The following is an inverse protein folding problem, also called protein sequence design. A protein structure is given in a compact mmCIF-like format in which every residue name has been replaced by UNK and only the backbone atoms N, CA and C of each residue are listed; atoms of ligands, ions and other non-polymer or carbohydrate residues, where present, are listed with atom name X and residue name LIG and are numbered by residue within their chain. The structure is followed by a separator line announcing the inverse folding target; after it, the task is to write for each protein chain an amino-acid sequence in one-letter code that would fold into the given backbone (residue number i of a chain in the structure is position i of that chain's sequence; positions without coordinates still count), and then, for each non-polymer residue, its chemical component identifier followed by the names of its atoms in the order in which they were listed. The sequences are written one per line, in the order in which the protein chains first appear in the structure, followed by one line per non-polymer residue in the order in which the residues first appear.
data_IF_833254001148
#
_entry.id   IF_833254001148
#
_cell.length_a   1.000
_cell.length_b   1.000
_cell.length_c   1.000
_cell.angle_alpha   90.00
_cell.angle_beta   90.00
_cell.angle_gamma   90.00
#
_symmetry.space_group_name_H-M   'P 1'
#
loop_
_entity.id
_entity.type
_entity.pdbx_description
1 polymer ?
#
# COMPACT_ATOMS: atom_id res chain seq x y z
N UNK A 1 -25.00 30.65 -21.00
CA UNK A 1 -23.71 30.35 -20.54
C UNK A 1 -24.45 29.63 -19.55
N UNK A 2 -23.74 28.10 -19.12
CA UNK A 2 -23.74 27.44 -17.75
C UNK A 2 -22.39 27.59 -17.51
N UNK A 3 -22.00 28.24 -16.44
CA UNK A 3 -20.33 28.05 -15.73
C UNK A 3 -20.31 26.94 -15.35
N UNK A 4 -19.34 26.13 -15.63
CA UNK A 4 -19.49 24.71 -15.23
C UNK A 4 -18.27 25.13 -14.30
N UNK A 5 -18.53 24.94 -12.56
CA UNK A 5 -17.66 25.40 -11.63
C UNK A 5 -16.66 23.59 -11.26
N UNK A 6 -15.20 24.39 -11.54
CA UNK A 6 -14.23 23.30 -11.32
C UNK A 6 -14.40 22.79 -9.89
N UNK A 7 -13.78 21.58 -9.84
CA UNK A 7 -13.26 20.21 -8.59
C UNK A 7 -12.94 20.96 -7.44
N UNK A 8 -12.61 22.25 -7.69
CA UNK A 8 -11.69 23.03 -6.26
C UNK A 8 -13.74 23.97 -5.92
N UNK A 9 -14.16 24.43 -6.69
CA UNK A 9 -15.01 25.30 -6.08
C UNK A 9 -16.22 24.46 -5.78
N UNK A 10 -16.67 22.99 -6.36
CA UNK A 10 -17.22 22.59 -6.30
C UNK A 10 -17.55 21.60 -4.35
N UNK A 11 -15.33 21.53 -3.99
CA UNK A 11 -15.16 21.12 -2.48
C UNK A 11 -15.25 22.13 -2.07
N UNK A 12 -14.62 23.61 -2.58
CA UNK A 12 -15.15 24.77 -1.27
C UNK A 12 -16.32 24.89 -0.58
N UNK A 13 -16.94 25.04 -2.35
CA UNK A 13 -18.97 25.22 -2.26
C UNK A 13 -19.61 24.17 -0.95
N UNK A 14 -19.07 23.02 -0.88
CA UNK A 14 -19.65 22.12 -0.45
C UNK A 14 -19.16 22.24 1.16
N UNK A 15 -18.14 22.53 1.43
CA UNK A 15 -17.62 22.94 3.04
C UNK A 15 -18.46 24.60 3.38
N UNK A 16 -18.35 25.19 2.60
CA UNK A 16 -19.31 26.43 3.07
C UNK A 16 -20.51 26.62 3.23
N UNK A 17 -21.53 25.49 2.78
CA UNK A 17 -22.81 24.62 2.84
C UNK A 17 -23.11 24.24 4.16
N UNK A 18 -22.03 23.40 4.58
CA UNK A 18 -22.02 22.43 5.99
C UNK A 18 -22.17 23.73 6.95
N UNK A 19 -21.71 24.93 6.91
CA UNK A 19 -20.89 25.97 8.01
C UNK A 19 -22.35 26.93 7.67
N UNK A 20 -23.32 27.09 6.63
CA UNK A 20 -24.62 27.63 6.62
C UNK A 20 -25.83 27.27 7.37
N UNK A 21 -25.86 25.60 7.55
CA UNK A 21 -26.90 25.00 7.91
C UNK A 21 -26.88 25.12 9.59
N UNK A 22 -25.76 25.53 10.13
CA UNK A 22 -25.49 25.31 11.61
C UNK A 22 -26.24 26.68 12.22
N UNK A 23 -26.14 27.66 11.82
CA UNK A 23 -26.46 28.95 12.24
C UNK A 23 -27.69 29.17 13.05
N UNK A 24 -28.88 27.74 13.18
CA UNK A 24 -29.64 28.20 12.89
C UNK A 24 -30.99 27.56 14.49
N UNK A 25 -29.50 27.08 14.95
CA UNK A 25 -30.08 25.90 16.10
C UNK A 25 -28.88 26.57 17.88
N UNK A 26 -30.08 26.79 18.55
CA UNK A 26 -29.41 27.26 20.01
C UNK A 26 -28.21 26.43 20.29
N UNK A 27 -26.98 27.77 21.08
CA UNK A 27 -25.83 27.14 21.92
C UNK A 27 -26.25 26.08 22.75
N UNK A 28 -25.68 24.86 22.21
CA UNK A 28 -25.81 23.74 22.95
C UNK A 28 -23.98 22.87 23.33
N UNK A 29 -23.32 23.03 24.35
CA UNK A 29 -22.24 22.94 24.33
C UNK A 29 -21.35 21.60 23.89
N UNK A 30 -22.03 21.58 22.60
CA UNK A 30 -21.44 20.39 22.16
C UNK A 30 -20.13 20.85 20.97
N UNK A 31 -19.99 21.76 20.56
CA UNK A 31 -18.83 22.25 19.70
C UNK A 31 -17.44 22.04 19.80
N UNK A 32 -16.95 22.12 21.14
CA UNK A 32 -15.85 21.77 21.81
C UNK A 32 -15.36 20.35 21.34
N UNK A 33 -15.74 19.50 21.10
CA UNK A 33 -15.99 18.22 21.78
C UNK A 33 -15.67 17.71 20.35
N UNK A 34 -16.25 17.94 19.12
CA UNK A 34 -16.11 17.50 18.22
C UNK A 34 -15.08 18.06 17.46
N UNK A 35 -14.45 19.41 17.69
CA UNK A 35 -13.12 20.02 17.14
C UNK A 35 -12.17 19.28 17.80
N UNK A 36 -12.28 18.96 18.87
CA UNK A 36 -11.12 17.91 20.08
C UNK A 36 -10.88 16.69 19.49
N UNK A 37 -12.21 16.44 18.96
CA UNK A 37 -12.00 14.66 18.41
C UNK A 37 -11.44 14.62 17.31
N UNK A 38 -11.58 15.40 16.09
CA UNK A 38 -11.39 16.16 14.81
C UNK A 38 -9.55 15.88 14.73
N UNK A 39 -9.57 16.69 15.81
CA UNK A 39 -8.29 16.98 15.94
C UNK A 39 -7.26 16.25 16.48
N UNK A 40 -7.75 15.06 17.05
CA UNK A 40 -7.62 13.91 18.22
C UNK A 40 -7.20 12.94 16.97
N UNK A 41 -8.12 12.56 16.40
CA UNK A 41 -7.63 11.66 15.21
C UNK A 41 -6.86 11.91 13.97
N UNK A 42 -6.61 13.28 14.17
CA UNK A 42 -6.05 14.04 12.50
C UNK A 42 -4.32 13.65 13.48
N UNK A 43 -3.99 13.91 14.52
CA UNK A 43 -2.79 14.02 15.27
C UNK A 43 -1.97 12.55 15.24
N UNK A 44 -3.18 11.25 15.19
CA UNK A 44 -2.98 9.79 15.14
C UNK A 44 -2.03 9.06 13.45
N UNK A 45 -2.36 10.28 12.06
CA UNK A 45 -2.06 10.52 10.57
C UNK A 45 -0.87 10.40 10.55
N UNK A 46 -0.31 9.70 10.16
CA UNK A 46 1.46 9.78 9.80
C UNK A 46 1.39 10.97 9.28
N UNK A 47 2.36 11.81 8.97
CA UNK A 47 2.76 12.56 8.03
C UNK A 47 1.24 13.86 7.66
N UNK A 48 0.59 13.94 8.50
CA UNK A 48 -0.80 14.40 8.18
C UNK A 48 -0.89 15.64 7.03
N UNK A 49 -1.60 16.05 6.45
CA UNK A 49 -1.27 17.60 5.64
C UNK A 49 -2.76 17.13 5.04
N UNK A 50 -3.33 18.58 4.97
CA UNK A 50 -4.68 18.63 5.14
C UNK A 50 -4.86 19.21 3.29
N UNK A 51 -4.30 19.08 2.36
CA UNK A 51 -4.67 19.22 1.19
C UNK A 51 -4.45 17.24 0.84
N UNK A 52 -3.96 16.52 1.45
CA UNK A 52 -3.96 14.99 1.15
C UNK A 52 -5.00 14.48 1.89
N UNK A 53 -6.16 13.54 0.88
CA UNK A 53 -7.07 12.43 1.27
C UNK A 53 -6.23 11.38 1.95
N UNK A 54 -6.67 10.60 3.63
CA UNK A 54 -6.54 9.84 3.99
C UNK A 54 -7.83 8.64 4.08
N UNK A 55 -7.31 7.48 3.89
CA UNK A 55 -8.77 6.42 3.70
C UNK A 55 -8.23 5.57 4.73
N UNK A 56 -9.10 4.94 5.69
CA UNK A 56 -8.97 3.46 6.50
C UNK A 56 -8.78 2.26 5.65
N UNK A 57 -7.35 1.92 5.79
CA UNK A 57 -7.39 0.56 5.17
C UNK A 57 -7.92 -0.58 6.07
N UNK A 58 -9.14 -1.09 5.75
CA UNK A 58 -9.67 -1.78 6.49
C UNK A 58 -9.63 -1.89 7.75
N UNK A 59 -9.53 -3.05 8.48
CA UNK A 59 -9.35 -3.49 9.92
C UNK A 59 -8.05 -3.74 10.59
N UNK A 60 -7.01 -3.02 9.64
CA UNK A 60 -6.12 -2.34 9.99
C UNK A 60 -6.09 -1.24 10.93
N UNK A 61 -6.87 -0.73 10.58
CA UNK A 61 -7.12 0.94 11.44
C UNK A 61 -6.12 1.81 10.61
N UNK A 62 -5.55 1.62 10.17
CA UNK A 62 -4.21 2.34 9.43
C UNK A 62 -4.98 3.66 8.39
N UNK A 63 -4.79 4.68 8.51
CA UNK A 63 -5.15 5.88 7.78
C UNK A 63 -4.02 6.25 6.87
N UNK A 64 -4.05 5.66 5.59
CA UNK A 64 -3.31 5.82 4.17
C UNK A 64 -3.73 7.15 3.67
N UNK A 65 -3.02 7.81 2.99
CA UNK A 65 -2.58 8.60 1.71
C UNK A 65 -3.09 7.77 0.78
N UNK A 66 -4.31 8.62 -0.21
CA UNK A 66 -4.96 8.32 -1.11
C UNK A 66 -4.04 7.98 -2.35
N UNK A 67 -3.03 9.28 -2.32
CA UNK A 67 -1.50 8.97 -3.46
C UNK A 67 -0.54 7.68 -2.58
N UNK A 68 0.37 6.76 -2.76
CA UNK A 68 1.37 5.83 -2.31
C UNK A 68 1.98 5.83 -3.33
N UNK A 69 3.93 5.88 -2.18
CA UNK A 69 4.74 6.06 -3.28
C UNK A 69 4.97 4.48 -3.53
N UNK A 70 5.31 4.01 -5.12
CA UNK A 70 5.48 2.94 -5.56
C UNK A 70 7.09 2.78 -5.82
N UNK A 71 7.14 1.56 -6.31
CA UNK A 71 8.50 1.33 -6.55
C UNK A 71 8.27 1.23 -8.15
N UNK A 72 9.28 0.34 -9.04
CA UNK A 72 8.98 0.39 -10.78
C UNK A 72 9.65 1.55 -11.53
N UNK A 73 10.71 2.13 -10.85
CA UNK A 73 11.33 3.26 -11.39
C UNK A 73 11.89 2.92 -12.93
N UNK A 74 11.54 2.51 -14.00
CA UNK A 74 11.90 1.97 -15.05
C UNK A 74 12.80 3.38 -16.02
N UNK A 75 12.84 4.72 -15.76
CA UNK A 75 13.42 5.09 -16.58
C UNK A 75 14.41 6.53 -15.90
N UNK A 76 14.86 6.04 -14.45
CA UNK A 76 15.58 7.03 -13.84
C UNK A 76 16.76 7.36 -13.70
N UNK A 77 16.93 6.93 -14.68
CA UNK A 77 18.80 7.12 -15.50
C UNK A 77 18.11 7.79 -16.47
N UNK A 78 17.22 8.41 -16.78
CA UNK A 78 16.65 9.88 -17.94
C UNK A 78 16.60 10.94 -16.70
N UNK A 79 16.67 10.76 -15.37
CA UNK A 79 16.58 11.98 -14.66
C UNK A 79 17.96 12.26 -14.30
N UNK A 80 18.58 11.22 -14.01
CA UNK A 80 19.76 11.32 -12.56
C UNK A 80 21.18 10.96 -13.39
N UNK A 81 20.72 10.70 -14.74
CA UNK A 81 22.11 10.43 -15.63
C UNK A 81 22.31 8.70 -15.51
N UNK A 82 23.55 8.09 -15.90
CA UNK A 82 24.35 6.92 -16.24
C UNK A 82 23.81 6.07 -17.57
N UNK A 83 23.79 4.80 -16.87
CA UNK A 83 23.60 3.75 -18.11
C UNK A 83 22.29 3.05 -17.54
N UNK A 84 21.94 2.74 -19.06
CA UNK A 84 20.40 2.49 -18.98
C UNK A 84 20.57 1.38 -18.55
N UNK A 85 20.02 0.55 -17.82
CA UNK A 85 20.05 -1.03 -17.02
C UNK A 85 19.70 -2.19 -17.85
N UNK A 86 20.39 -2.84 -17.38
CA UNK A 86 20.03 -4.18 -18.40
C UNK A 86 18.71 -5.01 -17.52
N UNK A 87 17.69 -5.08 -18.19
CA UNK A 87 16.61 -5.94 -17.24
C UNK A 87 15.22 -5.23 -16.36
N UNK A 88 14.52 -5.64 -16.17
CA UNK A 88 13.77 -4.83 -15.89
C UNK A 88 13.56 -3.97 -14.42
N UNK A 89 14.46 -4.26 -13.57
CA UNK A 89 14.51 -3.01 -12.53
C UNK A 89 15.78 -2.86 -12.22
N UNK A 90 17.04 -3.19 -13.29
CA UNK A 90 18.17 -3.01 -13.16
C UNK A 90 18.33 -1.47 -12.47
N UNK A 91 19.05 -1.20 -11.72
CA UNK A 91 19.23 0.08 -11.08
C UNK A 91 20.61 0.29 -10.56
N UNK A 92 21.91 1.12 -10.38
CA UNK A 92 23.12 0.63 -9.23
C UNK A 92 22.12 1.65 -8.32
N UNK A 93 21.41 0.92 -7.39
CA UNK A 93 21.20 1.51 -6.22
C UNK A 93 22.02 1.61 -5.24
N UNK A 94 23.15 1.49 -5.31
CA UNK A 94 24.11 1.99 -4.68
C UNK A 94 25.30 3.09 -4.98
N UNK A 95 24.67 3.93 -6.14
CA UNK A 95 25.52 4.95 -6.59
C UNK A 95 25.09 6.21 -6.24
N UNK A 96 25.86 7.23 -5.85
CA UNK A 96 25.32 8.22 -4.60
C UNK A 96 24.06 9.33 -5.24
N UNK A 97 24.34 9.39 -6.63
CA UNK A 97 23.22 9.96 -7.53
C UNK A 97 21.27 9.38 -7.33
N UNK A 98 21.83 8.02 -7.05
CA UNK A 98 20.75 7.20 -6.90
C UNK A 98 19.83 7.59 -5.38
N UNK A 99 20.69 7.12 -4.57
CA UNK A 99 20.73 7.34 -2.98
C UNK A 99 20.05 8.55 -2.89
N UNK A 100 20.80 10.08 -3.54
CA UNK A 100 20.61 11.09 -3.15
C UNK A 100 18.79 11.58 -3.95
N UNK A 101 18.40 10.98 -5.19
CA UNK A 101 16.82 10.94 -5.53
C UNK A 101 16.25 10.20 -4.77
N UNK A 102 16.20 8.86 -3.79
CA UNK A 102 15.53 8.27 -3.54
C UNK A 102 15.19 8.91 -2.25
N UNK A 103 16.33 9.43 -1.36
CA UNK A 103 15.93 10.27 -0.36
C UNK A 103 15.29 11.60 -0.53
N UNK A 104 15.55 12.16 -1.45
CA UNK A 104 14.80 13.61 -1.99
C UNK A 104 13.84 13.28 -1.96
N UNK A 105 12.88 12.16 -2.90
CA UNK A 105 11.38 11.64 -3.15
C UNK A 105 10.81 11.32 -1.85
N UNK A 106 11.40 10.41 -1.11
CA UNK A 106 11.19 9.97 -0.40
C UNK A 106 10.32 10.99 1.03
N UNK A 107 11.27 12.27 0.96
CA UNK A 107 11.53 13.39 1.81
C UNK A 107 10.26 14.16 1.44
N UNK A 108 10.28 14.46 0.45
CA UNK A 108 9.03 15.21 -0.54
C UNK A 108 7.71 14.60 -0.20
N UNK A 109 7.80 13.08 -0.42
CA UNK A 109 6.56 12.46 -0.05
C UNK A 109 5.93 12.83 1.92
N UNK A 110 7.34 12.48 2.45
CA UNK A 110 6.53 13.20 3.66
C UNK A 110 6.42 14.32 4.12
N UNK A 111 6.75 15.43 3.27
CA UNK A 111 6.79 16.58 3.16
C UNK A 111 4.59 16.85 2.93
N UNK A 112 4.49 16.22 1.83
CA UNK A 112 3.03 15.93 1.36
C UNK A 112 2.78 15.37 1.60
N UNK A 113 2.58 14.68 2.85
CA UNK A 113 1.18 13.90 3.67
C UNK A 113 1.26 12.46 3.08
N UNK A 114 2.24 11.86 2.00
CA UNK A 114 2.34 10.49 1.46
C UNK A 114 2.54 9.93 2.58
N UNK A 115 1.93 8.92 3.41
CA UNK A 115 2.35 8.18 4.46
C UNK A 115 2.47 6.39 3.77
N UNK A 116 3.19 5.94 2.95
CA UNK A 116 2.89 4.94 2.54
C UNK A 116 3.56 4.40 1.30
N UNK A 117 4.81 3.50 1.51
CA UNK A 117 5.80 3.10 0.45
C UNK A 117 5.48 1.84 0.14
N UNK A 118 5.33 1.44 -1.23
CA UNK A 118 4.91 0.18 -1.46
C UNK A 118 5.80 -0.76 -2.31
N UNK A 119 6.68 -1.96 -1.47
CA UNK A 119 8.13 -2.44 -2.30
C UNK A 119 7.67 -3.89 -2.67
N UNK A 120 7.94 -4.08 -4.30
CA UNK A 120 7.92 -5.26 -4.69
C UNK A 120 9.08 -6.65 -5.04
N UNK A 121 10.18 -5.29 -5.08
CA UNK A 121 11.23 -6.51 -5.26
C UNK A 121 12.59 -5.80 -4.51
N UNK A 122 13.62 -6.74 -4.22
CA UNK A 122 14.73 -6.39 -3.71
C UNK A 122 15.41 -5.10 -3.83
N UNK A 123 15.71 -4.46 -4.78
CA UNK A 123 15.95 -3.44 -5.61
C UNK A 123 15.10 -2.08 -4.59
N UNK A 124 13.71 -2.32 -4.84
CA UNK A 124 12.90 -1.35 -3.98
C UNK A 124 13.20 -1.56 -2.66
N UNK A 125 12.81 -2.29 -1.97
CA UNK A 125 13.13 -2.54 -0.43
C UNK A 125 14.18 -1.85 0.04
N UNK A 126 15.40 -2.81 -0.68
CA UNK A 126 16.96 -1.93 -0.14
C UNK A 126 17.21 -0.71 -0.42
N UNK A 127 16.23 0.22 -1.70
CA UNK A 127 16.44 1.51 -1.63
C UNK A 127 15.65 2.64 -0.87
N UNK A 128 14.44 1.65 -0.31
CA UNK A 128 13.77 2.75 0.21
C UNK A 128 13.95 2.50 2.02
N UNK A 129 14.18 1.40 2.15
CA UNK A 129 14.82 0.92 3.77
C UNK A 129 16.02 2.04 4.25
N UNK A 130 17.05 1.83 3.17
CA UNK A 130 18.06 2.82 2.87
C UNK A 130 17.90 4.70 3.43
N UNK A 131 16.55 5.04 2.35
CA UNK A 131 16.37 6.26 2.42
C UNK A 131 15.53 6.53 3.36
N UNK A 132 14.61 5.46 4.18
CA UNK A 132 14.35 5.83 5.55
C UNK A 132 14.83 5.57 6.71
N UNK A 133 15.87 5.41 6.54
CA UNK A 133 17.10 5.06 7.47
C UNK A 133 17.03 6.68 8.54
N UNK A 134 16.75 6.30 9.69
CA UNK A 134 16.93 7.38 10.86
C UNK A 134 15.28 7.73 10.98
N UNK A 135 14.12 7.76 9.91
CA UNK A 135 13.20 8.31 9.95
C UNK A 135 12.49 6.95 9.20
N UNK A 136 11.85 5.74 10.03
CA UNK A 136 11.18 4.34 9.28
C UNK A 136 9.98 4.69 9.85
N UNK A 137 9.76 5.49 11.25
CA UNK A 137 8.74 5.78 11.61
C UNK A 137 7.58 6.59 10.89
N UNK A 138 8.34 7.60 9.94
CA UNK A 138 7.39 8.26 8.91
C UNK A 138 6.97 8.09 8.02
N UNK A 139 6.71 6.56 7.87
CA UNK A 139 5.94 6.04 6.48
C UNK A 139 5.49 4.43 6.66
N UNK A 140 4.21 4.01 6.47
CA UNK A 140 3.97 2.35 6.77
C UNK A 140 4.70 2.19 5.52
N UNK A 141 5.34 0.98 5.62
CA UNK A 141 5.93 -0.36 4.13
C UNK A 141 5.52 -1.37 4.40
N UNK A 142 5.36 -1.31 2.67
CA UNK A 142 4.40 -2.30 2.17
C UNK A 142 5.41 -2.98 2.07
N UNK A 143 5.41 -4.53 1.79
CA UNK A 143 6.85 -5.43 1.86
C UNK A 143 6.39 -7.04 0.92
N UNK A 144 6.81 -7.07 -0.07
CA UNK A 144 6.98 -8.23 -0.64
C UNK A 144 8.00 -8.51 -1.83
N UNK A 145 8.85 -9.21 -1.17
CA UNK A 145 9.58 -9.49 -1.89
C UNK A 145 10.04 -11.21 -3.00
N UNK A 146 9.64 -10.95 -3.97
CA UNK A 146 8.48 -11.53 -5.16
C UNK A 146 9.74 -12.90 -5.57
N UNK A 147 10.66 -12.41 -5.42
CA UNK A 147 11.55 -13.89 -6.04
C UNK A 147 11.38 -14.72 -4.94
N UNK A 148 11.53 -14.40 -3.41
CA UNK A 148 11.59 -15.00 -2.02
C UNK A 148 10.19 -15.41 -1.75
N UNK A 149 9.37 -15.32 -2.85
CA UNK A 149 7.94 -15.60 -2.29
C UNK A 149 7.39 -16.60 -3.31
N UNK A 150 5.83 -16.88 -2.97
CA UNK A 150 5.29 -18.59 -4.08
C UNK A 150 5.09 -18.17 -5.07
N UNK A 151 5.47 -17.22 -5.72
CA UNK A 151 5.34 -17.12 -7.11
C UNK A 151 6.71 -18.22 -8.02
N UNK A 152 7.73 -18.61 -7.13
CA UNK A 152 8.37 -19.46 -7.24
C UNK A 152 8.22 -20.69 -6.79
N UNK A 153 8.56 -21.89 -7.19
CA UNK A 153 7.70 -23.31 -6.65
C UNK A 153 8.85 -23.60 -5.52
N UNK A 154 9.74 -23.23 -5.39
CA UNK A 154 10.76 -23.35 -3.99
C UNK A 154 10.56 -22.38 -2.97
N UNK A 155 10.04 -21.34 -2.99
CA UNK A 155 9.64 -20.57 -1.93
C UNK A 155 7.70 -20.55 -1.25
N UNK A 156 7.40 -21.46 -2.12
CA UNK A 156 5.66 -21.99 -1.74
C UNK A 156 5.24 -22.51 -0.48
N UNK A 157 6.77 -23.50 0.46
CA UNK A 157 6.31 -23.74 1.30
C UNK A 157 6.64 -22.42 2.54
N UNK A 158 5.48 -22.70 3.93
CA UNK A 158 5.47 -22.12 5.30
C UNK A 158 6.56 -21.55 5.32
N UNK A 159 7.47 -22.74 5.47
CA UNK A 159 9.42 -22.71 6.19
C UNK A 159 9.97 -22.21 5.22
N UNK A 160 10.18 -22.14 3.69
CA UNK A 160 10.24 -20.96 2.76
C UNK A 160 10.68 -19.62 2.83
N UNK A 161 8.77 -19.71 2.83
CA UNK A 161 8.48 -17.95 3.10
C UNK A 161 8.66 -17.74 4.22
N UNK A 162 9.07 -17.88 5.43
CA UNK A 162 9.53 -17.33 6.63
C UNK A 162 11.13 -16.98 6.28
N UNK A 163 11.90 -18.22 6.02
CA UNK A 163 13.19 -17.83 5.90
C UNK A 163 13.09 -16.53 4.46
N UNK A 164 12.60 -16.35 3.49
CA UNK A 164 12.88 -15.46 2.43
C UNK A 164 12.28 -14.12 2.82
N UNK A 165 11.09 -14.04 3.85
CA UNK A 165 10.84 -12.61 4.95
C UNK A 165 12.38 -12.42 5.52
N UNK A 166 12.65 -13.22 6.49
CA UNK A 166 13.74 -13.05 7.77
C UNK A 166 15.19 -12.74 6.84
N UNK A 167 15.53 -13.09 5.51
CA UNK A 167 16.55 -12.90 4.80
C UNK A 167 16.32 -11.79 4.32
N UNK A 168 15.04 -11.12 3.46
CA UNK A 168 14.92 -10.23 3.03
C UNK A 168 14.83 -9.04 4.09
N UNK A 169 14.46 -9.16 5.47
CA UNK A 169 14.50 -8.19 6.46
C UNK A 169 15.82 -7.89 6.93
N UNK A 170 16.71 -8.59 7.04
CA UNK A 170 18.06 -8.77 7.20
C UNK A 170 19.17 -7.85 6.51
N UNK A 171 18.72 -8.62 5.15
CA UNK A 171 19.54 -7.27 3.89
C UNK A 171 18.85 -6.66 3.61
N UNK A 172 17.98 -6.04 4.49
CA UNK A 172 17.29 -4.36 4.26
C UNK A 172 17.63 -3.72 5.68
N UNK A 173 18.11 -4.57 6.53
CA UNK A 173 18.13 -3.52 7.87
C UNK A 173 17.14 -3.41 8.10
N UNK A 174 15.80 -4.21 8.02
CA UNK A 174 14.72 -3.95 8.85
C UNK A 174 14.28 -4.80 10.27
N UNK A 175 14.26 -3.93 11.26
CA UNK A 175 13.45 -4.86 12.39
C UNK A 175 12.08 -5.02 12.49
N UNK A 176 11.25 -4.22 11.66
CA UNK A 176 9.56 -4.57 11.41
C UNK A 176 9.36 -4.17 9.68
N UNK A 177 8.55 -4.66 9.17
CA UNK A 177 7.47 -4.41 8.00
C UNK A 177 6.03 -3.96 8.74
N UNK A 178 5.59 -2.62 8.09
CA UNK A 178 3.98 -2.54 8.29
C UNK A 178 3.12 -3.57 7.88
N UNK A 179 2.85 -4.26 6.65
CA UNK A 179 2.41 -4.66 5.46
C UNK A 179 3.36 -5.81 5.24
N UNK A 180 3.29 -6.93 5.30
CA UNK A 180 3.82 -8.15 4.41
C UNK A 180 2.80 -8.92 3.48
N UNK A 181 3.09 -8.71 2.26
CA UNK A 181 2.06 -8.93 1.74
C UNK A 181 3.15 -10.44 0.89
N UNK A 182 2.04 -11.28 0.54
CA UNK A 182 2.51 -12.60 -0.78
C UNK A 182 1.36 -12.29 -1.76
N UNK A 183 2.64 -12.47 -3.27
CA UNK A 183 1.64 -12.60 -4.71
C UNK A 183 1.62 -13.96 -5.09
N UNK A 184 -0.23 -13.97 -4.42
CA UNK A 184 -0.70 -15.83 -5.07
C UNK A 184 -1.19 -15.17 -6.51
N UNK A 185 -1.56 -16.77 -6.80
CA UNK A 185 -2.65 -16.62 -7.85
C UNK A 185 -2.33 -15.18 -9.26
N UNK A 186 -1.02 -15.12 -9.77
CA UNK A 186 -1.02 -14.25 -10.64
C UNK A 186 -0.26 -15.17 -11.79
N UNK A 187 -0.78 -14.31 -12.83
CA UNK A 187 -1.13 -14.98 -14.34
C UNK A 187 0.17 -16.33 -14.64
N UNK A 188 1.19 -15.66 -14.42
CA UNK A 188 2.46 -16.97 -14.87
C UNK A 188 2.37 -18.32 -13.68
N UNK A 189 1.69 -18.03 -12.53
CA UNK A 189 1.84 -19.34 -11.39
C UNK A 189 0.63 -19.48 -10.21
N UNK A 190 -0.05 -20.02 -10.98
CA UNK A 190 -1.29 -20.80 -10.19
C UNK A 190 -0.91 -21.57 -9.28
N UNK A 191 -1.39 -21.47 -7.93
CA UNK A 191 -1.28 -21.65 -6.66
C UNK A 191 -2.38 -23.00 -6.10
N UNK A 192 -1.64 -24.04 -5.53
CA UNK A 192 -2.90 -25.16 -5.41
C UNK A 192 -3.26 -24.55 -3.51
N UNK A 193 -4.62 -25.06 -3.99
CA UNK A 193 -5.40 -24.71 -2.12
C UNK A 193 -4.10 -24.83 -0.78
N UNK A 194 -3.52 -26.21 -0.65
CA UNK A 194 -2.27 -26.52 -0.62
C UNK A 194 -1.33 -25.68 -0.33
N UNK A 195 -0.59 -24.77 -0.94
CA UNK A 195 0.26 -23.40 -1.28
C UNK A 195 0.09 -22.45 -0.56
N UNK A 196 -1.48 -22.16 -0.89
CA UNK A 196 -2.52 -20.98 -0.69
C UNK A 196 -2.15 -21.51 1.48
N UNK A 197 -2.69 -22.50 1.92
CA UNK A 197 -2.45 -22.73 3.34
C UNK A 197 -1.19 -22.41 3.43
N UNK A 198 0.09 -22.60 3.19
CA UNK A 198 1.21 -22.81 3.42
C UNK A 198 1.53 -21.13 3.33
N UNK A 199 1.24 -20.33 2.73
CA UNK A 199 0.98 -18.91 3.00
C UNK A 199 0.77 -18.06 3.70
N UNK A 200 -0.68 -18.90 3.94
CA UNK A 200 -1.12 -18.09 5.26
C UNK A 200 -0.94 -18.85 6.46
N UNK A 201 -0.22 -19.82 6.62
CA UNK A 201 0.75 -19.97 7.84
C UNK A 201 1.83 -19.11 8.08
N UNK A 202 2.60 -18.94 7.00
CA UNK A 202 3.52 -18.04 7.11
C UNK A 202 3.82 -16.57 7.40
N UNK A 203 2.27 -16.21 6.85
CA UNK A 203 1.56 -14.77 7.15
C UNK A 203 1.29 -14.42 8.60
N UNK A 204 0.47 -15.72 8.99
CA UNK A 204 0.03 -15.73 10.28
C UNK A 204 1.90 -16.02 11.21
N UNK A 205 2.34 -16.46 11.20
CA UNK A 205 3.28 -16.77 11.70
C UNK A 205 4.22 -15.53 12.19
N UNK A 206 4.07 -15.06 11.09
CA UNK A 206 5.13 -13.46 10.74
C UNK A 206 4.29 -11.85 11.70
N UNK A 207 3.44 -12.54 11.73
CA UNK A 207 2.33 -11.56 12.61
C UNK A 207 2.39 -12.15 13.98
N UNK A 208 2.29 -13.03 14.35
CA UNK A 208 2.55 -13.86 15.33
C UNK A 208 3.88 -13.24 16.45
N UNK A 209 4.66 -13.49 15.53
CA UNK A 209 6.51 -13.13 16.01
C UNK A 209 6.57 -11.57 15.92
N UNK A 210 6.01 -10.91 15.47
CA UNK A 210 5.91 -9.54 15.30
C UNK A 210 6.75 -8.73 14.55
N UNK A 211 7.24 -9.14 13.29
CA UNK A 211 7.86 -9.29 12.32
C UNK A 211 7.35 -8.23 11.08
N UNK A 212 6.08 -8.38 11.36
CA UNK A 212 5.08 -7.48 10.86
C UNK A 212 3.69 -6.57 11.57
N UNK A 213 3.20 -5.80 11.16
CA UNK A 213 2.01 -5.64 12.16
C UNK A 213 1.03 -5.83 11.32
N UNK A 214 0.68 -5.90 10.08
CA UNK A 214 -0.50 -6.50 8.81
C UNK A 214 0.15 -7.17 8.28
N UNK A 215 -1.00 -8.10 7.60
CA UNK A 215 -0.40 -9.25 6.81
C UNK A 215 -1.75 -9.07 5.48
N UNK A 216 -0.79 -9.77 4.26
CA UNK A 216 -2.30 -9.38 3.19
C UNK A 216 -1.57 -10.10 2.04
N UNK A 217 -2.13 -10.11 1.01
CA UNK A 217 -2.10 -10.89 -0.38
C UNK A 217 -2.29 -10.41 -1.42
N UNK A 218 -1.73 -10.33 -2.74
CA UNK A 218 -1.87 -9.48 -3.87
C UNK A 218 -2.03 -10.46 -4.97
N UNK A 219 -2.75 -10.20 -5.56
CA UNK A 219 -3.28 -11.17 -6.73
C UNK A 219 -4.14 -9.82 -7.99
N UNK A 220 -3.92 -11.08 -9.58
CA UNK A 220 -4.46 -10.41 -10.55
C UNK A 220 -5.83 -11.25 -10.82
N UNK A 221 -6.17 -11.76 -10.31
CA UNK A 221 -7.30 -13.05 -10.44
C UNK A 221 -8.42 -12.57 -9.26
N UNK A 222 -9.02 -11.91 -9.34
CA UNK A 222 -10.09 -11.58 -8.37
C UNK A 222 -11.38 -12.37 -7.87
N UNK A 223 -11.45 -13.30 -8.60
CA UNK A 223 -12.58 -14.39 -9.07
C UNK A 223 -12.07 -15.37 -7.18
N UNK A 224 -10.57 -15.70 -7.69
CA UNK A 224 -9.85 -16.76 -6.94
C UNK A 224 -9.80 -15.82 -5.27
N UNK A 225 -8.97 -14.53 -5.81
CA UNK A 225 -8.86 -13.86 -4.41
C UNK A 225 -10.27 -13.27 -3.53
N UNK A 226 -10.86 -13.52 -3.89
CA UNK A 226 -12.54 -13.79 -3.37
C UNK A 226 -12.76 -14.57 -2.42
N UNK A 227 -12.64 -15.61 -3.15
CA UNK A 227 -12.43 -17.46 -2.26
C UNK A 227 -11.15 -17.10 -1.18
N UNK A 228 -10.56 -17.16 -1.51
CA UNK A 228 -9.09 -16.86 -0.40
C UNK A 228 -9.39 -15.87 0.97
N UNK A 229 -9.90 -14.42 0.33
CA UNK A 229 -10.62 -14.03 1.62
C UNK A 229 -11.77 -14.67 2.24
N UNK A 230 -12.76 -15.24 1.81
CA UNK A 230 -13.89 -15.95 2.17
C UNK A 230 -13.25 -17.02 3.01
N UNK A 231 -12.08 -17.46 2.74
CA UNK A 231 -11.81 -18.72 3.57
C UNK A 231 -10.75 -18.57 4.65
N UNK A 232 -9.90 -17.15 4.49
CA UNK A 232 -9.22 -16.66 5.74
C UNK A 232 -9.50 -15.82 5.93
N UNK A 233 -10.67 -15.33 5.92
CA UNK A 233 -11.27 -14.01 6.55
C UNK A 233 -10.76 -13.40 7.76
N UNK A 234 -10.74 -13.71 9.25
CA UNK A 234 -10.04 -13.59 9.90
C UNK A 234 -8.49 -13.35 10.14
N UNK A 235 -7.66 -13.92 9.06
CA UNK A 235 -6.33 -13.72 8.64
C UNK A 235 -5.81 -12.64 8.18
N UNK A 236 -6.36 -12.40 6.32
CA UNK A 236 -5.92 -11.68 5.16
C UNK A 236 -7.00 -10.42 6.22
N UNK A 237 -6.01 -9.13 6.34
CA UNK A 237 -6.10 -7.65 6.40
C UNK A 237 -6.50 -6.66 5.37
N UNK A 238 -5.11 -7.48 4.30
CA UNK A 238 -5.16 -5.80 2.98
C UNK A 238 -4.85 -7.00 1.54
N UNK A 239 -5.48 -6.27 0.70
CA UNK A 239 -5.35 -6.84 -0.16
C UNK A 239 -4.65 -5.25 -1.33
N UNK A 240 -3.77 -6.24 -2.50
CA UNK A 240 -3.43 -5.44 -3.50
C UNK A 240 -3.95 -6.04 -4.90
N UNK A 241 -4.60 -5.57 -5.72
CA UNK A 241 -5.21 -5.88 -6.67
C UNK A 241 -5.04 -4.90 -8.06
N UNK A 242 -4.69 -5.18 -9.44
CA UNK A 242 -4.67 -4.11 -10.55
C UNK A 242 -6.10 -3.30 -10.45
N UNK A 243 -6.02 -2.32 -11.05
CA UNK A 243 -7.36 -1.10 -11.16
C UNK A 243 -7.03 -0.05 -11.76
N UNK A 244 -7.05 -0.47 -12.65
CA UNK A 244 -6.45 0.78 -14.22
C UNK A 244 -7.92 1.13 -14.72
N UNK A 245 -7.57 2.66 -15.53
CA UNK A 245 -9.01 3.17 -16.15
C UNK A 245 -9.30 2.27 -17.24
N UNK A 246 -8.03 1.88 -18.00
CA UNK A 246 -8.29 0.81 -19.08
C UNK A 246 -8.82 -0.60 -19.31
N UNK A 247 -9.02 -0.95 -17.92
CA UNK A 247 -8.97 -2.19 -17.82
C UNK A 247 -10.22 -2.80 -17.89
N UNK A 248 -10.96 -4.00 -18.12
CA UNK A 248 -12.04 -4.64 -18.31
C UNK A 248 -12.39 -4.89 -16.20
N UNK A 249 -11.88 -4.54 -15.92
CA UNK A 249 -11.92 -4.98 -14.09
C UNK A 249 -12.07 -3.48 -13.46
N UNK A 250 -12.36 -2.62 -14.22
CA UNK A 250 -13.51 -1.28 -13.33
C UNK A 250 -14.56 -2.02 -12.64
N UNK A 251 -15.51 -3.05 -13.51
CA UNK A 251 -16.20 -3.32 -12.61
C UNK A 251 -16.31 -4.96 -11.94
N UNK A 252 -17.03 -4.62 -10.76
CA UNK A 252 -16.99 -5.82 -9.90
C UNK A 252 -17.66 -7.00 -10.33
N UNK A 253 -17.49 -7.82 -11.50
CA UNK A 253 -18.35 -8.73 -11.81
C UNK A 253 -17.83 -9.86 -11.18
N UNK A 254 -17.02 -9.94 -9.93
CA UNK A 254 -16.31 -11.23 -9.63
C UNK A 254 -16.88 -11.30 -7.94
N UNK A 255 -17.73 -9.66 -7.29
CA UNK A 255 -18.32 -9.45 -5.69
C UNK A 255 -17.41 -9.57 -5.11
N UNK A 256 -15.83 -8.94 -5.21
CA UNK A 256 -14.48 -8.93 -4.42
C UNK A 256 -15.11 -8.11 -3.47
N UNK A 257 -15.43 -6.65 -4.44
CA UNK A 257 -15.68 -5.32 -3.42
C UNK A 257 -16.57 -5.23 -2.45
N UNK A 258 -17.86 -6.08 -2.83
CA UNK A 258 -18.72 -6.38 -1.19
C UNK A 258 -17.74 -7.81 -0.05
N UNK A 259 -17.53 -8.53 -1.02
CA UNK A 259 -16.40 -9.51 0.07
C UNK A 259 -15.60 -8.42 1.04
N UNK A 260 -14.61 -8.14 0.30
CA UNK A 260 -13.79 -6.93 1.15
C UNK A 260 -14.66 -5.93 2.17
N UNK A 261 -15.75 -5.40 2.02
CA UNK A 261 -16.47 -4.99 2.67
C UNK A 261 -17.16 -5.49 3.75
N UNK A 262 -17.94 -7.02 3.74
CA UNK A 262 -18.10 -7.54 4.47
C UNK A 262 -17.23 -8.13 5.47
N UNK A 263 -15.69 -8.18 5.16
CA UNK A 263 -14.77 -8.47 5.85
C UNK A 263 -14.15 -7.49 6.50
N UNK A 264 -14.21 -6.27 6.30
CA UNK A 264 -13.29 -4.95 6.62
C UNK A 264 -11.67 -5.05 6.38
N UNK A 265 -11.56 -5.95 4.78
CA UNK A 265 -10.63 -6.25 4.58
C UNK A 265 -10.02 -4.82 3.42
N UNK A 266 -9.09 -4.57 4.15
CA UNK A 266 -8.34 -3.09 3.32
C UNK A 266 -7.92 -3.64 1.96
N UNK A 267 -7.96 -2.76 1.08
CA UNK A 267 -8.30 -2.47 -0.32
C UNK A 267 -6.98 -1.14 -0.76
N UNK A 268 -5.91 -2.07 -1.22
CA UNK A 268 -5.23 -1.17 -2.21
C UNK A 268 -5.55 -1.50 -3.24
N UNK A 269 -5.48 -0.71 -4.83
CA UNK A 269 -5.12 -0.78 -6.04
C UNK A 269 -3.93 -0.60 -6.96
N UNK A 270 -3.52 -1.36 -7.32
CA UNK A 270 -2.72 -0.93 -8.44
C UNK A 270 -2.79 -0.40 -9.62
N UNK A 271 -2.31 0.91 -9.60
CA UNK A 271 -2.99 1.49 -10.87
C UNK A 271 -1.63 1.84 -11.87
N UNK A 272 -1.20 0.60 -12.29
CA UNK A 272 -0.09 0.59 -13.84
C UNK A 272 -1.04 0.89 -14.92
N UNK A 273 -0.22 2.04 -14.81
CA UNK A 273 -0.35 2.41 -16.39
C UNK A 273 0.38 1.69 -17.38
N UNK A 274 0.54 0.91 -18.36
CA UNK A 274 1.17 0.30 -19.15
C UNK A 274 2.54 -0.79 -18.37
N UNK A 275 1.65 -2.01 -18.24
CA UNK A 275 2.96 -2.99 -18.51
C UNK A 275 2.57 -3.62 -19.74
N UNK A 276 3.36 -2.82 -20.97
CA UNK A 276 3.63 -3.89 -21.87
C UNK A 276 4.96 -4.87 -21.79
N UNK A 277 4.51 -6.18 -21.65
CA UNK A 277 5.47 -7.37 -21.83
C UNK A 277 6.07 -7.40 -22.85
#
# INVERSE_FOLDING_TARGET
MINKLTRRQFIRNSAVAGAAVGAGIALSDHQPMALAAHSAETRKILNYNPDMEYRRCGRTGLMISAVCLGGHWKRLVKIIGGSEPEGWMTTDIDSRDFQKNRYDVVTRCIERGINYVDACCREEILAYSKALKGRRDKMYFGYSWHIKESRFEEWRSAKKLKQGLDEGMKEAGLDYVDLWRISLLVDSSRHTPAEVEEAAKALDWAKKTGRVRFIGISSHDRPDLKKIIEKYSDQIEVILTPYTANSKLITDESGLWATLKKYDVGDRKSTRLNSSH
#
